data_IF_178903191500
#
_entry.id   IF_178903191500
#
_cell.length_a   1.000
_cell.length_b   1.000
_cell.length_c   1.000
_cell.angle_alpha   90.00
_cell.angle_beta   90.00
_cell.angle_gamma   90.00
#
_symmetry.space_group_name_H-M   'P 1'
#
loop_
_entity.id
_entity.type
_entity.pdbx_description
1 polymer ?
#
# COMPACT_ATOMS: atom_id res chain seq x y z
N UNK A 1 10.85 -1.97 -6.08
CA UNK A 1 10.48 -2.04 -4.98
C UNK A 1 8.65 -2.65 -4.82
N UNK A 2 8.02 -2.48 -5.67
CA UNK A 2 6.94 -2.50 -5.63
C UNK A 2 6.59 -4.31 -5.52
N UNK A 3 7.28 -5.13 -6.26
CA UNK A 3 7.35 -6.61 -6.50
C UNK A 3 8.29 -7.22 -5.03
N UNK A 4 9.04 -6.49 -4.36
CA UNK A 4 9.13 -7.16 -3.29
C UNK A 4 8.35 -6.88 -2.06
N UNK A 5 7.44 -5.47 -2.01
CA UNK A 5 6.69 -5.56 -1.14
C UNK A 5 5.04 -6.25 -1.67
N UNK A 6 4.85 -6.87 -2.20
CA UNK A 6 3.87 -7.70 -2.94
C UNK A 6 4.45 -8.74 -2.10
N UNK A 7 5.87 -9.46 -2.78
CA UNK A 7 6.12 -11.18 -2.16
C UNK A 7 6.40 -10.78 -0.58
N UNK A 8 6.50 -9.95 0.04
CA UNK A 8 6.90 -9.90 1.23
C UNK A 8 5.71 -9.68 2.59
N UNK A 9 4.71 -9.56 1.85
CA UNK A 9 3.06 -9.00 2.13
C UNK A 9 2.05 -10.12 2.24
N UNK A 10 2.18 -10.66 0.94
CA UNK A 10 1.42 -11.59 0.48
C UNK A 10 0.21 -10.42 0.10
N UNK A 11 0.23 -9.36 -0.56
CA UNK A 11 -0.71 -8.28 -1.12
C UNK A 11 -0.86 -8.31 -2.91
N UNK A 12 -1.58 -8.26 -3.13
CA UNK A 12 -1.47 -8.46 -4.82
C UNK A 12 -0.78 -6.95 -5.55
N UNK A 13 -0.15 -7.05 -6.36
CA UNK A 13 0.29 -5.96 -6.86
C UNK A 13 -0.58 -5.54 -8.18
N UNK A 14 -1.02 -4.31 -8.20
CA UNK A 14 -2.34 -4.13 -8.88
C UNK A 14 -1.92 -2.95 -9.97
N UNK A 15 -2.10 -2.74 -10.81
CA UNK A 15 -2.23 -1.41 -11.60
C UNK A 15 -2.91 -0.75 -11.35
N UNK A 16 -3.04 0.74 -10.88
CA UNK A 16 -4.16 1.89 -10.64
C UNK A 16 -5.29 1.43 -11.53
N UNK A 17 -7.06 1.63 -11.00
CA UNK A 17 -7.47 1.88 -12.40
C UNK A 17 -7.57 3.33 -12.37
N UNK A 18 -8.17 3.61 -13.82
CA UNK A 18 -8.59 4.76 -14.98
C UNK A 18 -9.28 5.88 -13.28
N UNK A 19 -10.11 5.10 -12.34
CA UNK A 19 -10.54 6.29 -11.06
C UNK A 19 -9.78 6.59 -10.26
N UNK A 20 -8.98 5.82 -10.13
CA UNK A 20 -7.84 5.83 -8.76
C UNK A 20 -6.82 6.57 -9.32
N UNK A 21 -6.42 6.99 -10.47
CA UNK A 21 -5.57 7.69 -11.12
C UNK A 21 -6.31 9.46 -11.50
N UNK A 22 -4.70 10.25 -10.98
CA UNK A 22 -5.11 11.81 -11.27
C UNK A 22 -5.67 12.81 -10.50
N UNK A 23 -5.10 12.74 -9.51
CA UNK A 23 -5.66 13.59 -8.03
C UNK A 23 -5.57 12.96 -6.77
N UNK A 24 -5.03 11.83 -6.74
CA UNK A 24 -4.55 11.26 -5.34
C UNK A 24 -3.32 11.61 -4.67
N UNK A 25 -3.33 11.53 -3.02
CA UNK A 25 -2.21 11.90 -2.38
C UNK A 25 -0.98 11.15 -2.99
N UNK A 26 -0.79 9.83 -3.40
CA UNK A 26 0.04 9.24 -4.68
C UNK A 26 0.79 10.14 -5.59
N UNK A 27 -0.38 10.35 -6.29
CA UNK A 27 -0.11 11.55 -7.64
C UNK A 27 0.67 12.56 -7.35
N UNK A 28 -0.24 13.66 -6.60
CA UNK A 28 0.27 14.39 -5.57
C UNK A 28 1.80 14.76 -5.41
N UNK A 29 1.81 13.35 -4.38
CA UNK A 29 3.67 13.15 -3.72
C UNK A 29 4.36 13.26 -5.11
N UNK A 30 4.20 12.12 -5.96
CA UNK A 30 5.12 11.72 -7.12
C UNK A 30 5.36 12.72 -7.67
N UNK A 31 4.14 13.93 -8.10
CA UNK A 31 4.40 15.09 -8.94
C UNK A 31 5.39 16.33 -8.29
N UNK A 32 5.06 16.21 -7.06
CA UNK A 32 6.04 17.11 -5.96
C UNK A 32 7.18 16.73 -5.92
N UNK A 33 7.47 15.75 -5.51
CA UNK A 33 9.03 14.83 -5.08
C UNK A 33 9.83 14.07 -6.10
N UNK A 34 9.44 13.93 -7.34
CA UNK A 34 9.48 12.65 -8.28
C UNK A 34 10.10 11.64 -7.28
N UNK A 35 9.32 11.02 -6.58
CA UNK A 35 9.49 9.91 -5.52
C UNK A 35 8.76 8.70 -5.77
N UNK A 36 8.61 7.28 -5.47
CA UNK A 36 8.18 6.12 -5.48
C UNK A 36 6.99 6.66 -4.91
N UNK A 37 5.56 6.05 -4.79
CA UNK A 37 4.50 6.19 -4.03
C UNK A 37 3.88 4.96 -4.22
N UNK A 38 3.40 4.00 -3.38
CA UNK A 38 2.68 3.19 -3.39
C UNK A 38 1.06 3.36 -2.58
N UNK A 39 0.04 2.60 -3.01
CA UNK A 39 -0.94 2.65 -1.65
C UNK A 39 -1.50 1.64 -1.59
N UNK A 40 -1.23 1.04 -0.28
CA UNK A 40 -1.93 -0.34 0.49
C UNK A 40 -3.28 -0.44 0.75
N UNK A 41 -3.89 -0.67 0.13
CA UNK A 41 -5.64 -1.25 -0.02
C UNK A 41 -5.70 -2.20 1.46
N UNK A 42 -5.94 -1.68 2.57
CA UNK A 42 -5.98 -3.31 3.45
C UNK A 42 -7.62 -3.26 4.25
N UNK A 43 -7.65 -4.81 4.92
CA UNK A 43 -8.70 -5.01 5.26
C UNK A 43 -9.35 -5.86 4.07
N UNK A 44 -10.35 -6.54 4.23
CA UNK A 44 -11.40 -7.37 3.61
C UNK A 44 -12.38 -7.56 3.99
N UNK A 45 -13.56 -7.33 3.07
CA UNK A 45 -14.85 -7.76 3.29
C UNK A 45 -15.64 -6.08 2.74
N UNK A 46 -16.49 -5.87 3.80
CA UNK A 46 -17.22 -4.75 3.69
C UNK A 46 -17.48 -3.85 4.72
N UNK A 47 -17.04 -2.70 4.76
CA UNK A 47 -16.70 -1.62 5.92
C UNK A 47 -18.11 -1.84 6.70
N UNK A 48 -18.39 -1.58 8.08
CA UNK A 48 -17.52 -1.64 8.56
C UNK A 48 -16.71 -3.21 8.76
N UNK A 49 -14.96 -2.66 8.31
CA UNK A 49 -14.32 -3.99 9.18
C UNK A 49 -13.64 -4.68 10.55
N UNK A 50 -13.76 -5.34 11.04
CA UNK A 50 -13.62 -5.73 12.50
C UNK A 50 -12.21 -5.19 12.57
N UNK A 51 -12.59 -5.00 13.88
CA UNK A 51 -11.20 -4.15 14.68
C UNK A 51 -9.73 -5.55 15.07
N UNK A 52 -10.68 -6.70 15.20
CA UNK A 52 -9.37 -7.54 15.31
C UNK A 52 -8.40 -7.98 14.43
N UNK A 53 -8.70 -7.56 13.10
CA UNK A 53 -7.85 -8.02 11.71
C UNK A 53 -6.58 -7.04 11.80
N UNK A 54 -6.92 -5.99 12.51
CA UNK A 54 -6.03 -4.54 12.72
C UNK A 54 -4.73 -4.70 12.75
N UNK A 55 -4.62 -5.96 14.28
CA UNK A 55 -3.22 -5.92 14.77
C UNK A 55 -2.13 -7.29 13.55
N UNK A 56 -3.27 -7.89 13.36
CA UNK A 56 -1.81 -8.99 12.22
C UNK A 56 -1.69 -7.97 11.18
N UNK A 57 -2.98 -7.25 10.13
CA UNK A 57 -2.26 -6.05 9.59
C UNK A 57 -1.65 -5.14 9.37
N UNK A 58 -1.18 -4.92 10.88
CA UNK A 58 0.22 -3.56 11.02
C UNK A 58 1.25 -4.52 11.13
N UNK A 59 1.27 -5.67 11.62
CA UNK A 59 2.68 -6.62 11.42
C UNK A 59 2.96 -6.33 9.92
N UNK A 60 2.04 -6.50 9.36
CA UNK A 60 2.48 -6.99 7.90
C UNK A 60 2.98 -5.30 7.46
N UNK A 61 2.16 -4.57 7.65
CA UNK A 61 3.03 -3.54 6.39
C UNK A 61 3.76 -2.78 7.62
N UNK A 62 3.99 -2.87 8.79
CA UNK A 62 5.44 -2.36 9.79
C UNK A 62 6.49 -3.30 8.69
N UNK A 63 6.51 -4.66 8.67
CA UNK A 63 7.89 -5.71 7.73
C UNK A 63 7.64 -4.82 6.02
N UNK A 64 6.80 -4.05 5.55
CA UNK A 64 6.78 -3.59 4.60
C UNK A 64 7.82 -1.74 4.36
N UNK A 65 6.70 -1.62 5.14
CA UNK A 65 7.97 -0.07 5.70
C UNK A 65 9.21 -0.15 6.00
N UNK A 66 9.75 -1.11 6.51
CA UNK A 66 11.19 -1.22 6.74
C UNK A 66 11.82 -2.14 5.72
N UNK A 67 11.19 -2.60 4.56
CA UNK A 67 11.98 -2.99 3.33
C UNK A 67 12.11 -1.50 2.27
N UNK A 68 11.03 -1.00 2.46
CA UNK A 68 10.72 0.22 1.90
C UNK A 68 11.85 1.52 1.99
N UNK A 69 12.75 1.22 3.07
CA UNK A 69 13.89 2.05 3.73
C UNK A 69 14.85 1.51 3.08
N UNK A 70 15.41 0.15 3.30
CA UNK A 70 16.16 -0.36 2.43
C UNK A 70 16.59 -0.85 1.40
N UNK A 71 15.71 -0.91 0.44
CA UNK A 71 15.76 -0.95 -0.82
C UNK A 71 15.47 0.43 -1.71
#
# INVERSE_FOLDING_TARGET
MAQVLAASSGYEMSEPEAMATGGGFKDWFISCFCRPAFTIEIGKGENPLPLSDLPGIHRTLEEMLVFSIIM
#
